data_IF_081518777526
#
_entry.id   IF_081518777526
#
_cell.length_a   1.000
_cell.length_b   1.000
_cell.length_c   1.000
_cell.angle_alpha   90.00
_cell.angle_beta   90.00
_cell.angle_gamma   90.00
#
_symmetry.space_group_name_H-M   'P 1'
#
loop_
_entity.id
_entity.type
_entity.pdbx_description
1 polymer ?
#
# COMPACT_ATOMS: atom_id res chain seq x y z
N UNK A 1 7.33 5.96 -18.76
CA UNK A 1 6.37 4.94 -18.19
C UNK A 1 6.66 3.54 -19.24
N UNK A 2 7.71 2.22 -18.91
CA UNK A 2 8.19 1.48 -19.57
C UNK A 2 7.02 0.22 -19.47
N UNK A 3 6.90 -0.24 -20.73
CA UNK A 3 5.59 -1.47 -21.27
C UNK A 3 6.31 -2.13 -21.96
N UNK A 4 6.04 -3.50 -21.21
CA UNK A 4 6.67 -4.75 -22.07
C UNK A 4 5.68 -5.88 -22.31
N UNK A 5 5.65 -6.41 -23.35
CA UNK A 5 4.41 -6.70 -23.87
C UNK A 5 4.98 -8.84 -24.35
N UNK A 6 3.97 -9.41 -23.24
CA UNK A 6 4.40 -10.80 -23.09
C UNK A 6 3.43 -11.76 -23.12
N UNK A 7 3.10 -12.24 -24.19
CA UNK A 7 1.95 -12.97 -24.17
C UNK A 7 1.94 -14.51 -23.95
N UNK A 8 3.07 -14.97 -23.37
CA UNK A 8 3.76 -16.11 -22.31
C UNK A 8 3.18 -16.08 -20.84
N UNK A 9 2.35 -14.50 -20.48
CA UNK A 9 2.32 -14.34 -18.87
C UNK A 9 0.37 -14.32 -19.07
N UNK A 10 0.04 -15.54 -18.31
CA UNK A 10 -1.52 -15.26 -18.13
C UNK A 10 -1.93 -14.29 -17.89
N UNK A 11 -1.38 -13.26 -16.92
CA UNK A 11 -1.83 -11.75 -16.17
C UNK A 11 -0.59 -11.24 -16.73
N UNK A 12 -1.45 -9.76 -16.77
CA UNK A 12 -1.12 -8.47 -16.60
C UNK A 12 -0.47 -7.87 -15.37
N UNK A 13 1.03 -7.68 -15.29
CA UNK A 13 1.45 -7.18 -14.16
C UNK A 13 2.05 -5.87 -14.28
N UNK A 14 0.94 -4.90 -12.93
CA UNK A 14 1.49 -3.32 -13.08
C UNK A 14 1.88 -2.85 -12.07
N UNK A 15 3.06 -2.73 -11.66
CA UNK A 15 3.43 -1.93 -10.85
C UNK A 15 3.34 -0.08 -10.85
N UNK A 16 2.75 0.45 -9.93
CA UNK A 16 2.68 2.04 -10.29
C UNK A 16 3.19 2.49 -8.97
N UNK A 17 4.13 3.80 -8.95
CA UNK A 17 4.96 3.83 -7.94
C UNK A 17 5.15 5.41 -8.16
N UNK A 18 4.97 6.44 -7.17
CA UNK A 18 5.47 7.70 -6.86
C UNK A 18 6.52 7.90 -5.97
N UNK A 19 7.22 8.61 -6.17
CA UNK A 19 8.35 9.00 -4.96
C UNK A 19 7.89 9.31 -3.59
N UNK A 20 8.51 9.13 -2.93
CA UNK A 20 8.08 9.40 -1.58
C UNK A 20 9.17 9.97 -0.44
N UNK A 21 9.29 10.16 0.94
CA UNK A 21 9.76 10.49 1.83
C UNK A 21 10.82 9.39 2.47
N UNK A 22 11.85 9.76 2.45
CA UNK A 22 13.02 8.83 3.17
C UNK A 22 12.35 8.77 4.60
N UNK A 23 13.20 7.52 5.21
CA UNK A 23 13.09 7.22 6.45
C UNK A 23 13.04 8.40 8.04
N UNK A 24 13.83 8.93 7.60
CA UNK A 24 14.19 9.96 8.41
C UNK A 24 13.32 11.46 8.60
N UNK A 25 12.74 11.36 7.71
CA UNK A 25 11.73 12.69 7.34
C UNK A 25 10.38 12.66 7.96
N UNK A 26 10.04 13.70 8.80
CA UNK A 26 8.79 13.60 9.83
C UNK A 26 7.62 13.10 8.92
N UNK A 27 7.25 13.28 7.63
CA UNK A 27 6.08 13.28 6.67
C UNK A 27 6.33 11.24 6.23
N UNK A 28 6.97 10.71 7.12
CA UNK A 28 7.03 9.18 6.76
C UNK A 28 5.67 8.47 7.61
N UNK A 29 5.35 9.49 8.49
CA UNK A 29 4.09 9.17 9.46
C UNK A 29 3.20 9.36 9.23
N UNK A 30 2.64 10.41 8.49
CA UNK A 30 1.69 10.69 7.47
C UNK A 30 1.02 9.68 6.19
N UNK A 31 2.29 9.15 5.38
CA UNK A 31 2.27 8.55 4.61
C UNK A 31 1.69 7.04 4.95
N UNK A 32 2.94 6.76 5.99
CA UNK A 32 2.38 5.20 7.12
C UNK A 32 0.96 5.40 6.84
N UNK A 33 0.00 6.44 7.64
CA UNK A 33 -1.41 6.45 7.35
C UNK A 33 -2.17 6.74 6.09
N UNK A 34 -1.17 7.75 5.02
CA UNK A 34 -2.26 7.45 4.21
C UNK A 34 -2.44 5.86 3.41
N UNK A 35 -0.87 4.95 3.46
CA UNK A 35 -1.13 3.87 2.61
C UNK A 35 -2.01 3.29 3.38
N UNK A 36 -2.60 2.86 4.35
CA UNK A 36 -3.40 2.41 4.89
C UNK A 36 -4.49 2.53 4.21
N UNK A 37 -5.18 3.77 4.52
CA UNK A 37 -6.29 4.27 3.68
C UNK A 37 -6.03 4.01 2.78
N UNK A 38 -5.61 3.67 1.37
CA UNK A 38 -5.39 3.47 0.29
C UNK A 38 -5.60 2.18 0.47
N UNK A 39 -4.86 1.29 0.98
CA UNK A 39 -5.35 0.10 0.92
C UNK A 39 -6.45 0.06 1.38
N UNK A 40 -7.66 0.37 2.23
CA UNK A 40 -8.93 0.21 2.42
C UNK A 40 -9.72 0.55 1.41
N UNK A 41 -9.67 1.74 0.64
CA UNK A 41 -10.30 2.08 -0.87
C UNK A 41 -9.95 1.71 -1.83
N UNK A 42 -8.29 0.92 -2.14
CA UNK A 42 -8.51 0.00 -3.41
C UNK A 42 -9.50 -1.26 -2.95
N UNK A 43 -9.35 -2.04 -2.13
CA UNK A 43 -10.40 -3.24 -1.43
C UNK A 43 -11.82 -3.09 -1.81
N UNK A 44 -12.21 -1.98 -2.00
CA UNK A 44 -13.80 -1.09 -2.31
C UNK A 44 -13.79 -1.22 -3.80
N UNK A 45 -12.92 -0.84 -4.29
CA UNK A 45 -13.15 -0.40 -5.84
C UNK A 45 -12.71 -1.54 -6.49
N UNK A 46 -11.76 -2.28 -6.20
CA UNK A 46 -11.26 -3.89 -6.75
C UNK A 46 -12.29 -4.76 -7.01
N UNK A 47 -13.01 -5.15 -5.83
CA UNK A 47 -13.89 -6.06 -5.35
C UNK A 47 -13.10 -7.43 -5.50
N UNK A 48 -14.19 -8.45 -4.53
CA UNK A 48 -13.32 -9.64 -4.12
C UNK A 48 -12.61 -10.37 -5.52
N UNK A 49 -12.80 -10.00 -6.51
CA UNK A 49 -12.05 -10.78 -7.56
C UNK A 49 -10.13 -10.90 -7.04
N UNK A 50 -10.13 -11.87 -7.30
CA UNK A 50 -8.41 -12.19 -7.07
C UNK A 50 -6.91 -11.46 -7.73
N UNK A 51 -7.37 -10.03 -7.45
CA UNK A 51 -6.53 -9.05 -7.44
C UNK A 51 -5.73 -8.77 -5.95
N UNK A 52 -4.41 -9.64 -6.49
CA UNK A 52 -3.81 -9.55 -5.16
C UNK A 52 -3.06 -7.97 -5.56
N UNK A 53 -3.37 -7.03 -5.08
CA UNK A 53 -3.51 -5.24 -4.80
C UNK A 53 -2.62 -5.15 -3.45
N UNK A 54 -1.38 -5.26 -4.11
CA UNK A 54 -0.31 -5.01 -2.75
C UNK A 54 0.38 -3.47 -2.77
N UNK A 55 0.07 -2.93 -1.66
CA UNK A 55 0.50 -1.60 -1.52
C UNK A 55 1.77 -1.47 -1.03
N UNK A 56 3.10 -1.51 -2.25
CA UNK A 56 4.13 -1.45 -1.75
C UNK A 56 4.95 -0.07 -0.87
N UNK A 57 5.36 0.12 0.31
CA UNK A 57 5.65 1.31 0.82
C UNK A 57 7.46 0.50 1.04
N UNK A 58 8.04 1.37 0.34
CA UNK A 58 9.58 0.88 0.93
C UNK A 58 10.62 2.11 0.34
N UNK A 59 10.69 2.47 2.09
CA UNK A 59 11.62 3.97 2.09
C UNK A 59 13.13 3.33 2.79
N UNK A 60 13.79 3.68 1.56
CA UNK A 60 15.17 3.66 1.86
C UNK A 60 15.41 5.38 2.52
N UNK A 61 17.17 4.81 3.19
CA UNK A 61 17.46 6.09 3.69
C UNK A 61 17.13 7.73 3.28
N UNK A 62 17.25 7.90 2.17
CA UNK A 62 17.20 9.18 1.68
C UNK A 62 15.56 9.28 0.65
N UNK A 63 15.89 7.92 0.30
CA UNK A 63 13.93 7.92 -1.02
C UNK A 63 13.24 6.95 -0.52
N UNK A 64 12.03 6.98 -0.93
CA UNK A 64 10.65 5.93 -0.57
C UNK A 64 10.37 6.38 -2.37
N UNK A 65 9.54 4.81 -2.11
CA UNK A 65 8.18 4.74 -3.44
C UNK A 65 7.32 4.04 -2.63
N UNK A 66 6.21 5.17 -2.71
CA UNK A 66 4.97 4.51 -2.32
C UNK A 66 3.84 4.30 -4.00
N UNK A 67 3.65 3.02 -3.99
CA UNK A 67 3.03 2.41 -4.77
C UNK A 67 1.92 1.31 -4.84
N UNK A 68 1.38 0.81 -5.81
CA UNK A 68 0.76 -0.20 -6.12
C UNK A 68 1.30 -1.57 -6.80
N UNK A 69 1.33 -2.86 -6.66
CA UNK A 69 1.44 -3.44 -7.54
C UNK A 69 -0.37 -4.39 -7.62
N UNK A 70 -0.31 -4.76 -8.53
CA UNK A 70 -1.50 -5.46 -9.17
C UNK A 70 -1.36 -6.59 -10.37
N UNK A 71 -2.08 -7.59 -10.03
CA UNK A 71 -1.85 -8.40 -11.18
C UNK A 71 -3.28 -8.47 -11.73
N UNK A 72 -3.79 -8.56 -13.04
CA UNK A 72 -5.27 -8.27 -13.57
C UNK A 72 -5.04 -9.38 -14.76
N UNK A 73 -5.80 -9.63 -15.34
CA UNK A 73 -6.31 -9.98 -17.15
C UNK A 73 -5.61 -8.33 -17.66
N UNK A 74 -5.37 -8.98 -18.69
CA UNK A 74 -5.04 -8.31 -19.45
C UNK A 74 -5.80 -7.28 -20.11
N UNK A 75 -6.80 -7.15 -20.30
CA UNK A 75 -8.09 -6.45 -20.85
C UNK A 75 -8.20 -5.36 -20.22
N UNK A 76 -8.39 -5.77 -18.34
CA UNK A 76 -8.49 -4.88 -17.39
C UNK A 76 -7.70 -3.50 -17.26
N UNK A 77 -7.69 -3.19 -18.23
CA UNK A 77 -6.43 -1.94 -18.17
C UNK A 77 -7.12 -0.48 -17.05
N UNK A 78 -8.32 -0.39 -17.42
CA UNK A 78 -9.11 0.69 -16.53
C UNK A 78 -8.59 0.62 -15.01
N UNK A 79 -8.62 -0.46 -14.75
CA UNK A 79 -7.50 -0.67 -13.26
C UNK A 79 -6.57 0.35 -12.87
N UNK A 80 -5.52 0.50 -13.56
CA UNK A 80 -4.07 1.26 -13.19
C UNK A 80 -5.16 2.67 -13.08
N UNK A 81 -5.79 3.23 -14.33
CA UNK A 81 -6.21 4.52 -13.94
C UNK A 81 -7.04 4.58 -12.78
N UNK A 82 -8.03 3.77 -12.64
CA UNK A 82 -8.72 4.04 -11.00
C UNK A 82 -8.25 4.22 -9.82
N UNK A 83 -6.73 3.22 -10.02
CA UNK A 83 -6.28 3.39 -8.47
C UNK A 83 -5.31 4.70 -8.80
N UNK A 84 -4.72 5.34 -9.97
CA UNK A 84 -4.55 6.20 -9.91
C UNK A 84 -5.43 7.32 -9.10
N UNK A 85 -6.76 7.42 -9.67
CA UNK A 85 -7.70 8.47 -9.04
C UNK A 85 -7.89 8.30 -7.35
N UNK A 86 -7.97 7.28 -7.14
CA UNK A 86 -8.09 6.64 -5.65
C UNK A 86 -7.30 7.69 -4.84
N UNK A 87 -5.68 7.31 -5.28
CA UNK A 87 -5.11 8.22 -4.51
C UNK A 87 -5.17 9.90 -5.04
N UNK A 88 -5.33 10.25 -5.95
CA UNK A 88 -6.08 11.60 -6.24
C UNK A 88 -6.87 11.98 -4.96
N UNK A 89 -7.86 11.30 -4.66
CA UNK A 89 -8.71 11.41 -4.08
C UNK A 89 -8.76 11.29 -2.74
N UNK A 90 -7.69 11.07 -2.03
CA UNK A 90 -6.86 10.89 -0.99
C UNK A 90 -6.84 12.37 -0.46
N UNK A 91 -6.25 13.06 -1.60
CA UNK A 91 -6.02 14.49 -0.84
C UNK A 91 -6.79 15.51 -1.29
N UNK A 92 -8.13 15.16 -1.39
CA UNK A 92 -9.14 15.80 -1.81
C UNK A 92 -10.14 15.85 -0.81
N UNK A 93 -10.85 14.25 -0.57
CA UNK A 93 -11.85 14.07 -0.19
C UNK A 93 -11.80 12.93 0.84
N UNK A 94 -10.23 12.80 1.69
CA UNK A 94 -10.07 12.66 2.77
C UNK A 94 -10.73 13.23 3.96
N UNK A 95 -11.57 12.34 5.06
CA UNK A 95 -12.12 13.02 6.49
C UNK A 95 -11.67 12.38 7.58
N UNK A 96 -11.96 13.23 8.48
CA UNK A 96 -10.97 13.29 9.29
C UNK A 96 -11.48 11.79 10.59
N UNK A 97 -12.41 11.72 10.57
CA UNK A 97 -12.89 10.24 10.74
C UNK A 97 -12.45 9.11 10.58
N UNK A 98 -12.23 8.99 8.87
CA UNK A 98 -11.25 8.11 8.88
C UNK A 98 -9.74 8.20 8.81
N UNK A 99 -9.14 9.36 8.85
CA UNK A 99 -7.58 9.56 9.41
C UNK A 99 -7.76 8.94 10.96
N UNK A 100 -8.32 9.62 12.17
CA UNK A 100 -8.88 8.69 12.83
C UNK A 100 -8.37 7.19 13.60
N UNK A 101 -9.62 6.38 12.41
CA UNK A 101 -9.77 5.07 12.67
C UNK A 101 -8.60 4.38 12.26
N UNK A 102 -7.50 5.03 11.10
CA UNK A 102 -6.26 4.48 10.58
C UNK A 102 -5.18 4.37 11.38
N UNK A 103 -5.41 6.03 12.21
CA UNK A 103 -3.89 5.98 12.85
C UNK A 103 -4.27 4.88 14.41
N UNK A 104 -5.75 4.65 14.67
CA UNK A 104 -5.41 3.79 15.54
C UNK A 104 -5.52 2.09 14.85
N UNK A 105 -5.67 1.90 13.60
CA UNK A 105 -5.34 0.84 13.14
C UNK A 105 -3.76 0.48 13.15
N UNK A 106 -3.12 1.61 12.65
CA UNK A 106 -1.44 1.62 12.60
C UNK A 106 -1.00 0.99 14.12
N UNK A 107 -1.52 1.97 15.07
CA UNK A 107 -0.87 1.30 16.72
C UNK A 107 -1.08 -0.10 17.09
N UNK A 108 -2.63 -0.36 16.39
CA UNK A 108 -2.88 -1.90 16.82
C UNK A 108 -1.84 -2.20 16.42
N UNK A 109 -1.60 -2.62 15.00
CA UNK A 109 -0.71 -3.24 14.19
C UNK A 109 0.51 -3.69 14.83
N UNK A 110 1.14 -2.23 14.94
CA UNK A 110 2.52 -2.00 15.46
C UNK A 110 2.80 -2.76 16.88
N UNK A 111 1.73 -2.45 17.66
CA UNK A 111 1.47 -3.16 19.04
C UNK A 111 1.47 -4.45 19.14
N UNK A 112 0.94 -5.53 17.90
CA UNK A 112 0.75 -7.24 17.67
C UNK A 112 2.11 -6.82 17.25
N UNK A 113 2.89 -6.90 16.47
CA UNK A 113 3.80 -6.75 15.60
C UNK A 113 5.30 -6.69 16.74
N UNK A 114 5.11 -5.87 17.83
CA UNK A 114 5.82 -6.43 18.65
C UNK A 114 5.67 -7.11 20.09
N UNK A 115 4.43 -7.31 20.16
CA UNK A 115 4.07 -8.29 21.00
C UNK A 115 4.31 -9.58 20.20
N UNK A 116 4.59 -9.88 19.21
CA UNK A 116 4.89 -11.09 18.57
C UNK A 116 6.54 -11.12 18.73
N UNK A 117 7.41 -10.14 18.02
CA UNK A 117 8.43 -10.24 18.52
C UNK A 117 9.36 -10.86 20.30
N UNK A 118 8.18 -10.44 20.92
CA UNK A 118 8.88 -10.15 22.07
C UNK A 118 8.16 -12.05 22.37
N UNK A 119 7.27 -12.49 22.28
CA UNK A 119 7.20 -14.00 22.45
C UNK A 119 8.16 -15.09 21.68
N UNK A 120 8.79 -15.08 20.84
CA UNK A 120 9.34 -15.08 19.73
C UNK A 120 10.98 -15.08 20.35
N UNK A 121 11.63 -13.77 20.72
CA UNK A 121 12.56 -13.72 21.49
C UNK A 121 12.73 -14.55 23.02
N UNK A 122 11.81 -14.78 23.60
CA UNK A 122 11.67 -15.87 25.02
C UNK A 122 11.84 -16.96 24.38
N UNK A 123 10.98 -17.32 23.48
CA UNK A 123 10.93 -19.19 22.82
C UNK A 123 12.69 -19.37 22.46
N UNK A 124 13.13 -18.53 22.46
CA UNK A 124 14.75 -18.12 21.59
C UNK A 124 15.88 -18.79 23.19
N UNK A 125 15.19 -17.80 23.88
CA UNK A 125 16.41 -17.85 24.89
C UNK A 125 15.76 -18.71 26.27
N UNK A 126 15.00 -19.28 26.06
CA UNK A 126 14.77 -21.08 26.96
C UNK A 126 15.31 -22.57 26.03
#
# INVERSE_FOLDING_TARGET
MIRLWDDSLPLARIASAVKDCGWIDLDNVPLMVANTLSSSWDRLFAGTSKLAVENLCHSAKDIGLWGIFFMSDPLKYEICCLTCRTRMLLCVMVTDSEVDHDKNLIITNMLQQLGARRQSARTLAA
#
